data_IF_072925165302
#
_entry.id   IF_072925165302
#
_cell.length_a   1.000
_cell.length_b   1.000
_cell.length_c   1.000
_cell.angle_alpha   90.00
_cell.angle_beta   90.00
_cell.angle_gamma   90.00
#
_symmetry.space_group_name_H-M   'P 1'
#
loop_
_entity.id
_entity.type
_entity.pdbx_description
1 polymer ?
#
# COMPACT_ATOMS: atom_id res chain seq x y z
N UNK A 1 -6.67 -0.55 -12.59
CA UNK A 1 -7.13 -0.24 -11.13
C UNK A 1 -5.91 -0.85 -10.26
N UNK A 2 -5.38 -1.65 -10.40
CA UNK A 2 -4.31 -2.35 -9.59
C UNK A 2 -3.25 -1.21 -9.39
N UNK A 3 -3.09 -0.51 -10.36
CA UNK A 3 -1.68 0.83 -10.31
C UNK A 3 -1.92 2.04 -9.23
N UNK A 4 -3.68 2.08 -9.40
CA UNK A 4 -4.16 2.88 -8.21
C UNK A 4 -4.25 2.81 -7.15
N UNK A 5 -4.63 1.55 -6.87
CA UNK A 5 -4.58 0.97 -5.30
C UNK A 5 -2.88 0.95 -4.83
N UNK A 6 -2.32 0.58 -5.44
CA UNK A 6 -0.72 0.03 -5.28
C UNK A 6 -0.30 1.59 -4.63
N UNK A 7 -0.29 2.94 -5.91
CA UNK A 7 -0.27 4.37 -5.25
C UNK A 7 -1.04 4.87 -4.51
N UNK A 8 -2.24 4.42 -3.97
CA UNK A 8 -2.46 5.14 -2.54
C UNK A 8 -2.23 4.50 -1.92
N UNK A 9 -1.93 2.92 -1.46
CA UNK A 9 -1.12 2.03 -0.14
C UNK A 9 0.12 2.74 -0.31
N UNK A 10 0.63 3.28 -0.85
CA UNK A 10 2.37 3.88 -1.09
C UNK A 10 2.46 4.72 -0.92
N UNK A 11 1.44 5.70 -0.84
CA UNK A 11 1.25 7.10 -0.54
C UNK A 11 1.15 7.25 0.74
N UNK A 12 -0.16 6.25 1.38
CA UNK A 12 -0.52 6.24 2.58
C UNK A 12 0.99 5.74 3.49
N UNK A 13 1.63 4.79 2.87
CA UNK A 13 2.80 4.29 3.89
C UNK A 13 3.88 5.13 3.95
N UNK A 14 4.04 6.04 3.00
CA UNK A 14 5.18 6.69 2.74
C UNK A 14 4.99 7.99 3.18
N UNK A 15 4.05 9.01 2.59
CA UNK A 15 3.72 10.55 2.79
C UNK A 15 3.21 10.71 4.34
N UNK A 16 2.01 9.96 4.58
CA UNK A 16 0.75 9.15 5.88
C UNK A 16 1.93 9.11 7.11
N UNK A 17 3.37 8.28 6.82
CA UNK A 17 3.54 7.13 7.61
C UNK A 17 2.71 6.65 8.43
N UNK A 18 1.83 6.65 7.79
CA UNK A 18 1.07 5.36 8.51
C UNK A 18 0.96 3.72 8.44
N UNK A 19 0.97 2.75 9.71
CA UNK A 19 1.62 1.76 9.93
C UNK A 19 0.38 0.75 9.26
N UNK A 20 1.40 -0.13 8.69
CA UNK A 20 0.53 -0.92 7.75
C UNK A 20 -0.72 -1.70 8.18
N UNK A 21 -0.99 -2.02 9.18
CA UNK A 21 -2.79 -2.44 9.70
C UNK A 21 -3.36 -1.49 9.47
N UNK A 22 -3.05 -0.24 9.72
CA UNK A 22 -4.00 1.24 9.30
C UNK A 22 -4.24 1.48 8.03
N UNK A 23 -3.42 1.45 7.04
CA UNK A 23 -3.42 1.35 5.75
C UNK A 23 -4.53 0.50 5.31
N UNK A 24 -4.41 -1.27 5.54
CA UNK A 24 -5.31 -1.93 4.82
C UNK A 24 -6.78 -1.83 5.66
N UNK A 25 -6.90 -0.97 6.59
CA UNK A 25 -8.12 -0.83 6.58
C UNK A 25 -8.83 0.42 6.01
N UNK A 26 -7.50 1.54 5.95
CA UNK A 26 -7.78 2.64 5.30
C UNK A 26 -8.44 2.03 3.26
N UNK A 27 -7.56 0.92 3.06
CA UNK A 27 -8.21 1.01 1.85
C UNK A 27 -9.36 0.29 1.30
N UNK A 28 -9.81 -0.12 2.83
CA UNK A 28 -11.59 -0.41 2.50
C UNK A 28 -12.74 0.77 1.93
N UNK A 29 -12.29 1.70 2.79
CA UNK A 29 -12.62 3.22 2.22
C UNK A 29 -12.81 3.39 1.08
N UNK A 30 -11.72 3.26 -0.03
CA UNK A 30 -11.37 3.68 -0.71
C UNK A 30 -11.93 2.45 -2.21
N UNK A 31 -11.52 1.34 -1.74
CA UNK A 31 -11.49 0.23 -2.30
C UNK A 31 -12.62 -0.83 -2.20
N UNK A 32 -13.96 -0.58 -1.69
CA UNK A 32 -14.82 -1.81 -0.95
C UNK A 32 -15.41 -2.76 -1.13
N UNK A 33 -14.69 -3.09 -2.55
CA UNK A 33 -14.80 -4.41 -3.25
C UNK A 33 -13.40 -5.21 -3.46
N UNK A 34 -12.54 -4.85 -2.71
CA UNK A 34 -11.07 -5.81 -2.35
C UNK A 34 -11.49 -6.38 -0.67
N UNK A 35 -11.59 -7.91 -1.12
CA UNK A 35 -11.29 -8.49 0.60
C UNK A 35 -10.13 -8.60 1.01
N UNK A 36 -9.73 -8.69 2.50
CA UNK A 36 -9.05 -8.44 3.11
C UNK A 36 -7.85 -9.12 2.71
N UNK A 37 -7.60 -10.19 1.97
CA UNK A 37 -6.39 -10.54 1.80
C UNK A 37 -5.95 -9.59 0.52
N UNK A 38 -7.06 -9.17 -0.23
CA UNK A 38 -5.86 -8.39 -1.43
C UNK A 38 -5.78 -6.98 -0.66
N UNK A 39 -6.08 -6.66 0.34
CA UNK A 39 -5.65 -5.04 0.86
C UNK A 39 -4.07 -5.72 1.31
N UNK A 40 -4.40 -6.72 1.95
CA UNK A 40 -2.89 -7.02 2.81
C UNK A 40 -2.30 -6.88 1.17
N UNK A 41 -2.37 -7.62 0.64
CA UNK A 41 -1.24 -8.27 -0.68
C UNK A 41 -0.79 -6.62 -1.47
N UNK A 42 -1.67 -5.72 -1.36
CA UNK A 42 -1.52 -4.52 -1.91
C UNK A 42 -0.53 -3.88 -1.07
N UNK A 43 -0.68 -4.05 0.27
CA UNK A 43 -0.25 -3.30 1.24
C UNK A 43 1.39 -3.79 1.03
N UNK A 44 1.47 -4.62 1.27
CA UNK A 44 2.86 -5.52 1.19
C UNK A 44 3.57 -4.97 -0.26
N UNK A 45 2.72 -5.01 -1.31
CA UNK A 45 3.85 -4.73 -2.43
C UNK A 45 4.02 -3.68 -2.56
N UNK A 46 2.53 -2.73 -2.09
CA UNK A 46 3.46 -0.62 -2.02
C UNK A 46 4.79 -0.57 -0.89
N UNK A 47 4.65 -1.87 0.43
CA UNK A 47 5.32 -1.60 1.46
C UNK A 47 7.38 -1.91 0.48
N UNK A 48 6.62 -2.80 -0.22
CA UNK A 48 8.14 -3.55 -0.97
C UNK A 48 8.71 -2.21 -1.78
N UNK A 49 7.77 -1.60 -2.35
CA UNK A 49 8.31 -0.55 -3.56
C UNK A 49 9.03 0.46 -3.10
N UNK A 50 8.49 0.73 -1.95
CA UNK A 50 8.54 2.12 -1.03
C UNK A 50 9.96 2.24 -0.01
N UNK A 51 10.43 0.97 0.39
CA UNK A 51 11.34 0.23 0.68
C UNK A 51 12.47 -0.05 -0.03
N UNK A 52 12.29 -1.22 -1.10
CA UNK A 52 13.16 -1.77 -2.18
C UNK A 52 13.56 -0.71 -3.06
N UNK A 53 12.65 0.19 -3.52
CA UNK A 53 13.08 1.38 -4.30
C UNK A 53 14.64 2.10 -3.97
N UNK A 54 14.30 2.37 -2.59
CA UNK A 54 15.69 2.82 -1.96
C UNK A 54 16.89 2.06 -2.25
N UNK A 55 16.96 0.89 -2.39
CA UNK A 55 18.03 -0.30 -2.79
C UNK A 55 18.77 -0.19 -3.62
N UNK A 56 18.02 0.33 -4.59
CA UNK A 56 18.69 0.05 -6.01
C UNK A 56 19.67 1.48 -6.79
N UNK A 57 19.97 2.26 -5.46
CA UNK A 57 20.83 3.44 -6.22
C UNK A 57 22.20 3.32 -5.52
N UNK A 58 23.14 2.16 -5.78
CA UNK A 58 24.61 2.20 -4.91
C UNK A 58 24.81 1.47 -6.37
#
# INVERSE_FOLDING_TARGET
>A
MDKQILHKAAFLLHECHEPEQQVVERLKEYFPALTLVERERYVQEAWDQVHTASVDNL
#
